data_IF_424992678288
#
_entry.id   IF_424992678288
#
_cell.length_a   1.000
_cell.length_b   1.000
_cell.length_c   1.000
_cell.angle_alpha   90.00
_cell.angle_beta   90.00
_cell.angle_gamma   90.00
#
_symmetry.space_group_name_H-M   'P 1'
#
loop_
_entity.id
_entity.type
_entity.pdbx_description
1 polymer ?
#
# COMPACT_ATOMS: atom_id res chain seq x y z
N UNK A 1 3.36 -2.73 -26.22
CA UNK A 1 2.25 -2.67 -25.34
C UNK A 1 1.92 -0.95 -24.54
N UNK A 2 0.90 -0.64 -25.24
CA UNK A 2 0.34 1.03 -25.55
C UNK A 2 0.64 1.79 -24.22
N UNK A 3 1.63 2.94 -24.82
CA UNK A 3 1.96 3.83 -23.74
C UNK A 3 0.43 4.42 -23.29
N UNK A 4 0.06 4.41 -21.94
CA UNK A 4 -1.18 4.36 -21.86
C UNK A 4 -1.15 6.15 -21.04
N UNK A 5 -2.28 7.18 -21.36
CA UNK A 5 -2.42 8.44 -20.81
C UNK A 5 -1.96 8.02 -19.84
N UNK A 6 -1.63 9.30 -19.23
CA UNK A 6 -0.80 10.06 -17.45
C UNK A 6 -2.72 10.04 -16.97
N UNK A 7 -2.91 9.17 -16.08
CA UNK A 7 -4.18 9.33 -15.29
C UNK A 7 -4.01 10.93 -14.44
N UNK A 8 -5.08 11.98 -14.52
CA UNK A 8 -4.76 13.27 -13.93
C UNK A 8 -5.61 12.74 -12.70
N UNK A 9 -5.46 13.89 -11.59
CA UNK A 9 -6.17 14.02 -10.35
C UNK A 9 -7.42 14.29 -10.92
N UNK A 10 -7.92 15.08 -11.73
CA UNK A 10 -9.61 15.12 -12.16
C UNK A 10 -10.26 13.72 -12.41
N UNK A 11 -9.39 12.34 -12.90
CA UNK A 11 -9.90 11.63 -13.53
C UNK A 11 -10.45 10.60 -12.57
N UNK A 12 -9.65 10.98 -11.37
CA UNK A 12 -9.74 9.65 -10.23
C UNK A 12 -11.35 10.07 -9.31
N UNK A 13 -11.48 8.58 -8.86
CA UNK A 13 -12.89 8.43 -8.36
C UNK A 13 -13.54 9.65 -7.95
N UNK A 14 -14.69 10.07 -7.58
CA UNK A 14 -14.70 11.04 -7.00
C UNK A 14 -14.60 10.99 -5.23
N UNK A 15 -14.25 12.20 -4.37
CA UNK A 15 -13.73 12.28 -3.06
C UNK A 15 -12.94 10.89 -2.87
N UNK A 16 -11.57 10.50 -3.93
CA UNK A 16 -10.86 9.82 -3.38
C UNK A 16 -9.48 10.84 -3.35
N UNK A 17 -8.86 10.60 -1.72
CA UNK A 17 -7.84 11.50 -1.88
C UNK A 17 -6.02 10.45 -2.28
N UNK A 18 -5.52 11.00 -3.17
CA UNK A 18 -4.29 10.55 -3.33
C UNK A 18 -3.27 11.50 -2.75
N UNK A 19 -3.52 12.17 -1.72
CA UNK A 19 -2.17 12.95 -0.99
C UNK A 19 -1.44 12.73 -0.72
N UNK A 20 -1.04 11.10 0.58
CA UNK A 20 -0.02 10.48 0.52
C UNK A 20 0.54 10.17 -0.43
N UNK A 21 0.02 9.01 -1.05
CA UNK A 21 0.66 8.33 -2.10
C UNK A 21 0.99 9.44 -3.71
N UNK A 22 0.71 10.77 -3.46
CA UNK A 22 1.45 12.32 -4.03
C UNK A 22 2.45 12.27 -3.69
N UNK A 23 2.79 12.67 -2.61
CA UNK A 23 3.46 13.52 -1.84
C UNK A 23 4.65 12.23 -1.35
N UNK A 24 4.51 11.23 -1.08
CA UNK A 24 5.26 9.94 -1.19
C UNK A 24 6.10 9.18 -2.33
N UNK A 25 5.70 9.98 -3.33
CA UNK A 25 6.10 9.70 -4.51
C UNK A 25 5.98 8.98 -5.31
N UNK A 26 5.17 7.80 -4.71
CA UNK A 26 4.38 6.75 -5.55
C UNK A 26 4.10 7.05 -6.81
N UNK A 27 2.74 7.89 -6.79
CA UNK A 27 1.81 8.36 -7.37
C UNK A 27 2.95 8.49 -9.43
N UNK A 28 3.97 9.61 -8.68
CA UNK A 28 4.45 9.79 -9.76
C UNK A 28 5.62 8.70 -10.12
N UNK A 29 5.89 7.62 -9.47
CA UNK A 29 6.64 6.32 -9.63
C UNK A 29 5.95 5.74 -10.85
N UNK A 30 4.95 5.41 -10.24
CA UNK A 30 3.98 4.46 -11.38
C UNK A 30 3.35 5.35 -12.38
N UNK A 31 3.23 6.05 -12.32
CA UNK A 31 2.74 7.53 -13.61
C UNK A 31 3.94 7.01 -14.78
N UNK A 32 4.95 7.72 -13.87
CA UNK A 32 6.56 7.71 -14.94
C UNK A 32 6.21 6.41 -15.35
N UNK A 33 6.84 5.53 -14.83
CA UNK A 33 6.87 4.13 -15.33
C UNK A 33 5.70 3.68 -16.55
N UNK A 34 4.37 4.06 -16.12
CA UNK A 34 3.29 4.26 -17.28
C UNK A 34 4.26 5.00 -18.82
N UNK A 35 4.53 6.26 -18.26
CA UNK A 35 4.75 6.84 -19.96
C UNK A 35 6.01 6.17 -20.24
N UNK A 36 7.30 6.08 -19.30
CA UNK A 36 8.13 5.71 -19.76
C UNK A 36 8.86 4.47 -20.26
N UNK A 37 8.13 3.36 -19.10
CA UNK A 37 8.78 1.93 -18.72
C UNK A 37 9.73 2.05 -17.65
N UNK A 38 10.19 3.40 -17.36
CA UNK A 38 11.24 3.97 -16.39
C UNK A 38 11.20 4.09 -15.40
N UNK A 39 11.90 2.96 -14.11
CA UNK A 39 11.83 3.77 -12.14
C UNK A 39 11.86 5.02 -12.51
N UNK A 40 11.27 5.97 -11.93
CA UNK A 40 11.70 7.46 -11.45
C UNK A 40 12.89 7.63 -10.19
N UNK A 41 13.70 9.08 -10.36
CA UNK A 41 14.22 8.89 -9.56
C UNK A 41 14.18 8.65 -7.65
N UNK A 42 13.16 8.89 -7.69
CA UNK A 42 12.78 9.10 -6.02
C UNK A 42 12.45 7.57 -5.58
N UNK A 43 12.10 6.73 -6.44
CA UNK A 43 11.86 5.25 -6.33
C UNK A 43 13.42 4.67 -5.83
N UNK A 44 14.31 5.35 -7.07
CA UNK A 44 15.42 4.55 -6.67
C UNK A 44 16.66 5.14 -5.99
N UNK A 45 15.95 6.23 -5.20
CA UNK A 45 16.78 6.71 -3.86
C UNK A 45 15.95 6.06 -2.54
N UNK A 46 14.55 6.14 -2.67
CA UNK A 46 14.17 4.38 -1.86
C UNK A 46 14.58 3.51 -1.74
N UNK A 47 15.26 3.07 -2.50
CA UNK A 47 15.82 1.73 -2.77
C UNK A 47 17.23 1.49 -2.55
N UNK A 48 18.19 2.88 -2.79
CA UNK A 48 19.01 3.23 -2.13
C UNK A 48 19.14 3.25 -0.80
N UNK A 49 18.44 3.82 -0.14
CA UNK A 49 18.26 3.95 1.32
C UNK A 49 17.80 2.76 1.83
N UNK A 50 16.76 1.86 1.71
CA UNK A 50 16.84 0.19 1.73
C UNK A 50 18.11 -0.59 1.70
N UNK A 51 19.03 0.12 0.54
CA UNK A 51 20.41 -1.33 0.20
C UNK A 51 21.66 -0.68 1.72
N UNK A 52 21.39 0.60 1.83
CA UNK A 52 22.23 1.59 3.18
C UNK A 52 21.83 0.53 4.49
N UNK A 53 20.12 0.52 4.48
CA UNK A 53 19.94 -0.61 6.08
C UNK A 53 20.51 -1.79 5.93
N UNK A 54 20.77 -2.14 4.80
CA UNK A 54 20.90 -4.19 5.10
C UNK A 54 22.13 -4.39 5.82
N UNK A 55 22.93 -3.45 6.31
CA UNK A 55 23.44 -3.40 7.37
C UNK A 55 23.04 -4.46 8.55
N UNK A 56 22.03 -3.65 8.93
CA UNK A 56 21.37 -4.26 9.88
C UNK A 56 20.71 -5.69 9.89
N UNK A 57 20.14 -6.30 9.46
CA UNK A 57 19.88 -7.83 8.97
C UNK A 57 21.01 -8.73 8.77
N UNK A 58 21.82 -7.99 8.08
CA UNK A 58 23.27 -8.79 8.04
C UNK A 58 24.21 -8.71 9.22
N UNK A 59 24.11 -8.05 10.03
CA UNK A 59 24.67 -7.63 11.53
C UNK A 59 23.89 -8.36 12.50
N UNK A 60 22.61 -8.65 12.29
CA UNK A 60 21.54 -9.72 13.07
C UNK A 60 21.86 -11.13 12.72
N UNK A 61 21.64 -11.63 11.57
CA UNK A 61 22.54 -12.80 11.22
C UNK A 61 23.43 -13.67 11.72
N UNK A 62 24.89 -12.35 11.49
CA UNK A 62 25.78 -13.07 12.23
C UNK A 62 26.16 -12.93 13.39
N UNK A 63 25.17 -12.28 14.28
CA UNK A 63 25.12 -12.41 16.00
C UNK A 63 25.38 -13.39 16.66
N UNK A 64 25.10 -14.42 16.35
CA UNK A 64 25.44 -15.69 17.08
C UNK A 64 26.53 -16.07 16.97
N UNK A 65 27.32 -15.68 15.78
CA UNK A 65 28.90 -15.77 15.98
C UNK A 65 29.61 -15.30 16.56
N UNK A 66 28.96 -13.78 17.56
CA UNK A 66 30.06 -13.53 18.18
C UNK A 66 29.43 -13.06 19.68
N UNK A 67 28.22 -13.53 19.61
CA UNK A 67 27.62 -13.33 21.73
C UNK A 67 26.71 -14.78 21.60
N UNK A 68 26.63 -15.56 22.92
CA UNK A 68 25.96 -15.82 23.76
C UNK A 68 24.41 -15.56 23.38
N UNK A 69 23.49 -16.37 22.46
CA UNK A 69 22.23 -16.36 22.39
C UNK A 69 21.29 -16.87 23.19
N UNK A 70 20.33 -15.81 23.94
CA UNK A 70 19.71 -16.95 25.18
C UNK A 70 17.93 -16.76 24.27
N UNK A 71 17.07 -17.22 24.24
CA UNK A 71 15.83 -17.14 23.81
C UNK A 71 15.35 -15.87 23.76
N UNK A 72 15.23 -15.19 24.41
CA UNK A 72 14.65 -14.01 24.62
C UNK A 72 15.72 -12.74 23.92
N UNK A 73 17.07 -13.08 23.98
CA UNK A 73 17.94 -12.30 23.03
C UNK A 73 17.35 -12.72 21.36
N UNK A 74 17.55 -14.05 21.18
CA UNK A 74 16.94 -14.77 20.25
C UNK A 74 15.98 -13.88 19.48
N UNK A 75 14.63 -14.17 20.08
CA UNK A 75 13.34 -13.41 19.69
C UNK A 75 13.54 -11.84 19.47
N UNK A 76 14.38 -11.34 20.21
CA UNK A 76 14.18 -9.70 19.98
C UNK A 76 15.11 -9.55 18.63
N UNK A 77 16.09 -9.88 18.17
CA UNK A 77 17.16 -10.13 17.02
C UNK A 77 15.85 -10.33 15.93
N UNK A 78 15.22 -11.02 15.92
CA UNK A 78 14.37 -12.19 15.22
C UNK A 78 13.21 -11.10 14.55
N UNK A 79 12.64 -10.67 16.08
CA UNK A 79 11.17 -9.95 15.42
C UNK A 79 11.49 -8.40 14.74
N UNK A 80 12.62 -7.87 15.12
CA UNK A 80 13.29 -6.80 14.48
C UNK A 80 13.58 -6.99 13.01
N UNK A 81 14.41 -7.93 12.87
CA UNK A 81 14.80 -8.49 11.60
C UNK A 81 13.94 -8.74 10.42
N UNK A 82 12.69 -9.50 11.00
CA UNK A 82 11.36 -10.09 10.29
C UNK A 82 10.65 -8.56 9.70
N UNK A 83 10.63 -7.84 10.59
CA UNK A 83 10.00 -6.21 10.44
C UNK A 83 10.72 -5.29 9.16
N UNK A 84 12.37 -5.71 9.15
CA UNK A 84 13.28 -5.33 7.97
C UNK A 84 13.04 -5.93 7.11
N UNK A 85 12.97 -7.00 6.64
CA UNK A 85 12.48 -8.35 5.53
C UNK A 85 11.00 -7.71 4.89
N UNK A 86 9.83 -7.87 5.91
CA UNK A 86 8.87 -7.71 5.81
C UNK A 86 8.59 -6.13 4.51
N UNK A 87 9.74 -5.27 5.43
CA UNK A 87 9.94 -3.94 4.32
C UNK A 87 10.28 -4.25 2.85
N UNK A 88 11.38 -4.63 3.47
CA UNK A 88 11.84 -5.05 1.56
C UNK A 88 11.16 -6.15 0.52
N UNK A 89 10.27 -7.26 1.52
CA UNK A 89 9.90 -7.60 0.69
C UNK A 89 8.85 -6.70 -0.17
N UNK A 90 7.74 -6.45 0.85
CA UNK A 90 7.19 -5.32 0.25
C UNK A 90 6.84 -4.55 -0.81
N UNK A 91 8.67 -3.79 -1.09
CA UNK A 91 9.01 -2.93 -1.49
C UNK A 91 9.52 -3.76 -3.14
N UNK A 92 10.11 -4.94 -2.87
CA UNK A 92 10.22 -6.25 -4.08
C UNK A 92 9.10 -6.25 -4.94
N UNK A 93 7.92 -6.50 -4.06
CA UNK A 93 6.97 -6.82 -4.62
C UNK A 93 6.09 -6.08 -5.44
N UNK A 94 6.27 -4.67 -4.80
CA UNK A 94 5.80 -3.50 -5.44
C UNK A 94 6.70 -3.38 -6.41
N UNK A 95 7.74 -3.02 -6.65
CA UNK A 95 8.82 -3.27 -7.84
C UNK A 95 8.82 -4.12 -8.78
N UNK A 96 8.40 -5.64 -8.50
CA UNK A 96 8.18 -6.93 -9.87
C UNK A 96 7.02 -6.40 -10.31
N UNK A 97 5.82 -6.40 -9.66
CA UNK A 97 4.72 -6.03 -10.44
C UNK A 97 4.32 -4.02 -10.62
N UNK A 98 5.26 -3.71 -10.34
CA UNK A 98 4.76 -2.19 -11.05
C UNK A 98 4.13 -1.93 -12.10
N UNK A 99 4.23 -2.97 -13.18
CA UNK A 99 3.06 -2.68 -14.30
C UNK A 99 1.79 -2.90 -14.21
N UNK A 100 1.86 -4.07 -13.04
CA UNK A 100 0.02 -4.38 -12.62
C UNK A 100 0.10 -3.30 -11.55
N UNK A 101 0.17 -2.41 -10.77
CA UNK A 101 0.32 -1.43 -10.10
C UNK A 101 -0.24 -0.43 -11.26
N UNK A 102 0.44 -0.50 -11.52
CA UNK A 102 0.26 0.84 -13.10
C UNK A 102 -0.81 0.41 -14.30
N UNK A 103 -1.26 -0.60 -14.08
CA UNK A 103 -3.05 -0.84 -14.77
C UNK A 103 -3.68 -0.70 -13.33
N UNK A 104 -3.74 -0.93 -12.41
CA UNK A 104 -4.77 -1.10 -11.41
C UNK A 104 -5.01 0.65 -10.99
N UNK A 105 -3.61 1.61 -11.55
CA UNK A 105 -4.02 2.59 -11.17
C UNK A 105 -5.40 3.47 -11.55
N UNK A 106 -6.00 2.41 -13.28
CA UNK A 106 -7.17 2.97 -14.28
C UNK A 106 -8.08 2.62 -13.23
N UNK A 107 -8.02 1.17 -12.16
CA UNK A 107 -9.01 1.17 -11.49
C UNK A 107 -9.54 2.08 -10.24
N UNK A 108 -8.53 3.19 -10.53
CA UNK A 108 -9.04 4.67 -9.29
C UNK A 108 -9.46 5.43 -10.37
N UNK A 109 -9.86 5.55 -12.07
CA UNK A 109 -10.85 6.52 -12.30
C UNK A 109 -12.09 6.05 -12.24
N UNK A 110 -12.91 6.93 -12.95
CA UNK A 110 -14.39 7.24 -13.04
C UNK A 110 -15.18 6.42 -13.73
N UNK A 111 -14.22 6.54 -14.76
CA UNK A 111 -14.81 6.10 -16.15
C UNK A 111 -14.49 5.36 -16.35
N UNK A 112 -14.38 3.86 -15.83
CA UNK A 112 -14.06 2.23 -16.23
C UNK A 112 -15.49 1.52 -16.36
N UNK A 113 -16.43 1.95 -15.86
CA UNK A 113 -18.20 1.36 -16.59
C UNK A 113 -18.62 1.87 -17.33
N UNK A 114 -18.19 1.68 -18.45
CA UNK A 114 -19.07 2.62 -19.46
C UNK A 114 -20.35 2.18 -20.27
N UNK A 115 -20.75 1.03 -19.87
CA UNK A 115 -22.23 0.66 -19.46
C UNK A 115 -23.18 1.45 -18.85
N UNK A 116 -22.73 2.34 -17.90
CA UNK A 116 -23.53 3.21 -16.75
C UNK A 116 -24.46 4.37 -17.47
N UNK A 117 -25.48 4.20 -17.71
CA UNK A 117 -26.56 5.29 -18.20
C UNK A 117 -25.86 6.82 -17.67
N UNK A 118 -26.35 7.45 -18.33
CA UNK A 118 -26.30 8.93 -18.09
C UNK A 118 -27.05 8.87 -16.49
N UNK A 119 -28.13 8.72 -16.66
CA UNK A 119 -29.15 9.32 -15.20
C UNK A 119 -28.90 8.05 -14.10
N UNK A 120 -28.03 6.91 -13.86
CA UNK A 120 -27.75 6.48 -13.38
C UNK A 120 -26.13 6.94 -12.78
N UNK A 121 -25.38 7.64 -13.36
CA UNK A 121 -23.90 8.18 -13.02
C UNK A 121 -24.14 9.12 -11.35
N UNK A 122 -25.27 9.88 -11.09
CA UNK A 122 -25.75 10.38 -9.81
C UNK A 122 -25.39 9.56 -8.84
N UNK A 123 -26.39 8.34 -9.24
CA UNK A 123 -26.82 7.43 -7.64
C UNK A 123 -24.95 6.76 -8.17
N UNK A 124 -24.25 5.95 -8.87
CA UNK A 124 -22.66 6.06 -8.83
C UNK A 124 -21.97 6.55 -8.37
N UNK A 125 -21.77 8.22 -8.50
CA UNK A 125 -20.94 9.20 -7.65
C UNK A 125 -21.19 9.12 -5.72
N UNK A 126 -23.00 9.01 -5.67
CA UNK A 126 -23.00 8.43 -4.27
C UNK A 126 -22.03 7.40 -3.85
N UNK A 127 -22.14 6.05 -4.72
CA UNK A 127 -21.52 5.11 -4.23
C UNK A 127 -20.14 5.68 -4.07
N UNK A 128 -19.48 5.69 -5.06
CA UNK A 128 -17.73 6.12 -5.30
C UNK A 128 -17.38 6.78 -3.83
N UNK A 129 -18.68 8.12 -3.93
CA UNK A 129 -17.64 9.03 -2.76
C UNK A 129 -17.89 8.20 -0.98
N UNK A 130 -19.40 7.78 -1.07
CA UNK A 130 -19.23 6.79 0.64
C UNK A 130 -17.98 5.86 0.53
N UNK A 131 -17.42 5.24 -0.54
CA UNK A 131 -16.35 3.94 -0.46
C UNK A 131 -15.30 4.74 -0.20
N UNK A 132 -15.07 5.76 -1.59
CA UNK A 132 -13.74 6.61 -1.22
C UNK A 132 -13.20 7.35 -0.21
N UNK A 133 -14.38 7.93 0.62
CA UNK A 133 -14.54 8.80 2.05
C UNK A 133 -13.65 7.52 3.35
N UNK A 134 -14.55 6.34 3.11
CA UNK A 134 -14.13 5.18 4.02
C UNK A 134 -12.75 4.66 3.58
N UNK A 135 -12.03 4.83 2.54
CA UNK A 135 -10.94 4.39 1.82
C UNK A 135 -9.97 4.95 2.59
N UNK A 136 -10.37 7.20 2.28
CA UNK A 136 -9.68 8.07 3.06
C UNK A 136 -9.26 7.91 4.51
N UNK A 137 -10.03 7.94 5.42
CA UNK A 137 -10.40 7.25 6.76
C UNK A 137 -9.90 6.24 7.25
N UNK A 138 -9.60 5.26 6.53
CA UNK A 138 -8.56 4.05 6.89
C UNK A 138 -7.20 3.94 6.30
N UNK A 139 -6.59 4.57 5.59
CA UNK A 139 -5.39 5.42 4.87
C UNK A 139 -4.93 6.14 6.24
N UNK A 140 -5.62 7.16 6.23
CA UNK A 140 -5.45 7.92 7.39
C UNK A 140 -4.63 7.61 8.64
N UNK A 141 -6.42 7.17 9.27
CA UNK A 141 -5.79 5.83 10.32
C UNK A 141 -4.49 5.33 10.38
N UNK A 142 -4.26 4.36 9.32
CA UNK A 142 -3.51 3.87 9.50
C UNK A 142 -2.12 4.06 9.12
N UNK A 143 -1.92 5.53 8.80
CA UNK A 143 -0.65 6.04 8.45
C UNK A 143 -0.83 6.59 10.21
N UNK A 144 -1.64 7.05 10.93
CA UNK A 144 -1.19 7.84 12.30
C UNK A 144 -1.07 7.08 13.00
N UNK A 145 -1.71 5.46 13.31
CA UNK A 145 -1.08 4.47 13.78
C UNK A 145 -0.05 3.84 14.16
N UNK A 146 0.28 3.82 12.70
CA UNK A 146 2.30 3.71 12.60
C UNK A 146 2.86 4.52 13.02
N UNK A 147 2.86 6.03 12.85
CA UNK A 147 3.40 6.62 13.17
C UNK A 147 3.64 6.92 14.63
N UNK A 148 2.85 7.15 15.03
CA UNK A 148 2.19 6.89 16.86
C UNK A 148 3.12 5.64 17.48
N UNK A 149 2.90 4.60 17.05
CA UNK A 149 3.78 3.28 17.74
C UNK A 149 5.33 3.32 16.99
N UNK A 150 5.49 4.07 16.07
CA UNK A 150 7.21 4.80 15.59
C UNK A 150 7.72 5.31 16.57
N UNK A 151 7.10 6.40 16.51
CA UNK A 151 7.06 7.82 17.72
C UNK A 151 7.81 7.08 19.22
N UNK A 152 6.61 6.06 19.50
CA UNK A 152 6.48 6.16 20.89
C UNK A 152 7.57 4.67 21.09
N UNK A 153 7.72 3.74 20.13
CA UNK A 153 9.02 2.80 20.28
C UNK A 153 10.19 3.82 20.23
N UNK A 154 10.31 4.78 19.58
CA UNK A 154 11.79 5.47 19.14
C UNK A 154 11.89 6.17 20.66
N UNK A 155 11.12 6.61 21.19
CA UNK A 155 10.89 7.60 22.56
C UNK A 155 11.64 6.57 23.54
N UNK A 156 10.87 5.75 23.64
CA UNK A 156 10.98 4.69 24.88
C UNK A 156 11.77 3.79 24.54
N UNK A 157 12.92 3.00 24.16
CA UNK A 157 14.00 1.80 23.88
C UNK A 157 14.25 1.52 25.30
N UNK A 158 13.40 0.66 25.28
CA UNK A 158 13.37 -0.92 26.35
C UNK A 158 14.95 -1.72 26.59
N UNK A 159 15.37 -1.75 24.87
CA UNK A 159 16.36 -2.88 25.44
C UNK A 159 17.67 -2.50 25.80
N UNK A 160 18.52 -2.88 26.63
CA UNK A 160 19.35 -2.46 27.30
C UNK A 160 20.76 -3.02 26.12
N UNK A 161 21.53 -1.86 25.99
CA UNK A 161 22.85 -2.46 25.09
C UNK A 161 24.14 -3.33 25.98
N UNK A 162 23.91 -3.05 27.12
CA UNK A 162 24.56 -4.21 28.31
C UNK A 162 24.42 -5.61 27.92
N UNK A 163 22.53 -5.55 27.75
CA UNK A 163 21.65 -7.38 27.75
C UNK A 163 22.68 -7.74 26.60
N UNK A 164 22.71 -7.10 25.41
CA UNK A 164 22.63 -7.42 24.18
C UNK A 164 24.71 -7.93 23.80
N UNK A 165 25.40 -7.15 24.73
CA UNK A 165 26.58 -7.73 24.53
C UNK A 165 27.32 -8.22 25.51
N UNK A 166 26.77 -8.60 27.00
CA UNK A 166 26.96 -9.02 27.72
C UNK A 166 26.35 -10.62 28.06
N UNK A 167 27.01 -11.33 28.87
CA UNK A 167 26.15 -12.65 28.89
C UNK A 167 25.30 -12.56 30.06
N UNK A 168 24.40 -12.02 30.23
CA UNK A 168 23.48 -11.65 31.41
C UNK A 168 22.33 -12.45 31.14
N UNK A 169 21.86 -13.46 31.98
CA UNK A 169 21.26 -14.15 31.53
C UNK A 169 19.58 -13.62 31.72
N UNK A 170 19.42 -12.54 32.07
CA UNK A 170 17.93 -12.11 32.24
C UNK A 170 17.76 -10.62 31.85
N UNK A 171 17.34 -10.04 31.17
CA UNK A 171 17.07 -8.12 30.77
C UNK A 171 16.92 -7.59 31.65
N UNK A 172 16.29 -8.31 32.71
CA UNK A 172 15.72 -7.33 33.75
C UNK A 172 17.06 -7.07 34.65
N UNK A 173 17.51 -7.82 35.10
CA UNK A 173 19.02 -7.68 35.72
C UNK A 173 20.16 -6.84 35.76
N UNK A 174 19.57 -6.05 34.07
CA UNK A 174 20.82 -5.09 33.34
C UNK A 174 19.80 -3.63 33.72
N UNK A 175 20.10 -2.85 35.03
CA UNK A 175 19.63 -2.04 35.03
C UNK A 175 20.48 -0.45 34.71
N UNK A 176 22.10 -0.94 34.17
CA UNK A 176 22.24 -0.02 34.08
C UNK A 176 23.32 0.00 32.43
N UNK A 177 23.41 1.80 31.59
CA UNK A 177 24.16 1.35 30.42
C UNK A 177 22.98 2.33 29.65
N UNK A 178 23.46 2.17 28.17
CA UNK A 178 22.57 3.06 26.79
C UNK A 178 22.04 1.69 26.57
N UNK A 179 20.35 2.47 26.22
CA UNK A 179 19.42 1.77 25.72
C UNK A 179 19.36 1.86 24.14
N UNK A 180 18.88 0.88 23.38
CA UNK A 180 18.99 0.59 21.90
C UNK A 180 17.32 0.58 21.77
N UNK A 181 16.89 0.75 20.06
CA UNK A 181 15.49 0.68 19.84
C UNK A 181 15.18 -0.66 19.45
N UNK A 182 16.49 -1.00 18.18
CA UNK A 182 16.01 -2.78 17.70
C UNK A 182 16.81 -3.87 18.68
N UNK A 183 17.68 -3.59 19.41
CA UNK A 183 18.65 -4.45 20.32
C UNK A 183 18.95 -5.02 19.49
N UNK A 184 19.45 -4.68 18.18
CA UNK A 184 20.90 -5.02 17.62
C UNK A 184 22.09 -5.20 17.70
N UNK A 185 23.09 -6.10 17.20
CA UNK A 185 24.13 -6.42 17.72
C UNK A 185 25.13 -5.74 16.53
N UNK A 186 26.40 -5.47 16.73
CA UNK A 186 27.10 -4.52 15.49
C UNK A 186 28.52 -4.39 15.83
N UNK A 187 29.68 -4.93 15.00
CA UNK A 187 30.56 -4.79 14.58
C UNK A 187 31.73 -3.53 15.39
N UNK A 188 30.94 -2.69 16.05
CA UNK A 188 31.59 -1.48 17.36
C UNK A 188 31.31 -1.61 18.60
N UNK A 189 31.79 -0.91 19.48
CA UNK A 189 31.74 -1.09 21.17
C UNK A 189 30.22 -0.37 21.39
N UNK A 190 29.07 -0.81 20.88
CA UNK A 190 28.22 0.13 20.95
C UNK A 190 27.49 0.54 22.33
N UNK A 191 28.39 -0.35 23.24
CA UNK A 191 28.15 -0.11 24.92
C UNK A 191 28.45 1.39 25.54
N UNK A 192 29.73 2.26 24.29
CA UNK A 192 29.79 3.19 24.88
C UNK A 192 30.32 4.45 23.78
N UNK A 193 29.97 5.67 24.59
CA UNK A 193 30.60 6.57 23.75
C UNK A 193 31.72 6.71 22.54
N UNK A 194 31.42 7.03 21.40
CA UNK A 194 30.80 7.60 20.94
C UNK A 194 29.52 6.83 19.34
N UNK A 195 29.95 5.84 20.05
CA UNK A 195 29.43 4.44 19.50
C UNK A 195 28.21 4.28 19.60
N UNK A 196 27.29 4.34 21.07
CA UNK A 196 26.18 3.92 21.67
C UNK A 196 25.12 5.09 21.05
N UNK A 197 25.12 6.43 20.93
CA UNK A 197 24.43 7.67 20.25
C UNK A 197 24.38 7.34 18.54
N UNK A 198 25.79 6.65 18.23
CA UNK A 198 26.15 6.98 16.52
C UNK A 198 24.87 5.66 16.10
N UNK A 199 24.87 4.16 17.02
CA UNK A 199 24.09 3.44 16.39
C UNK A 199 22.24 3.56 17.37
N UNK A 200 22.25 4.41 18.53
CA UNK A 200 20.67 5.11 18.68
C UNK A 200 20.12 5.90 17.26
N UNK A 201 21.22 6.60 16.55
CA UNK A 201 20.37 7.16 15.65
C UNK A 201 20.14 6.50 14.28
N UNK A 202 20.76 5.74 14.04
CA UNK A 202 21.06 5.00 12.98
C UNK A 202 19.84 3.78 12.90
N UNK A 203 19.63 3.62 14.10
CA UNK A 203 18.51 2.56 14.39
C UNK A 203 17.07 3.30 14.75
N UNK A 204 17.10 4.53 14.96
CA UNK A 204 15.97 5.70 15.05
C UNK A 204 15.24 5.68 13.36
N UNK A 205 16.81 5.86 12.77
CA UNK A 205 16.72 6.21 11.04
C UNK A 205 16.15 4.85 10.48
N UNK A 206 16.84 3.52 10.87
CA UNK A 206 16.22 2.49 10.33
C UNK A 206 14.96 1.97 10.76
N UNK A 207 14.23 1.91 11.62
CA UNK A 207 12.99 1.92 12.28
C UNK A 207 12.02 3.18 11.68
N UNK A 208 11.99 4.12 11.71
CA UNK A 208 11.38 4.98 11.10
C UNK A 208 11.18 5.31 9.50
N UNK A 209 11.64 4.05 8.75
CA UNK A 209 12.26 4.53 7.89
C UNK A 209 11.34 3.04 7.26
N UNK A 210 11.73 1.91 7.80
CA UNK A 210 10.76 1.05 8.01
C UNK A 210 8.97 0.97 8.16
N UNK A 211 8.92 1.60 9.02
CA UNK A 211 7.04 2.19 9.56
C UNK A 211 6.87 2.70 8.60
N UNK A 212 7.51 4.12 7.74
CA UNK A 212 7.48 4.99 6.87
C UNK A 212 6.83 4.03 5.51
N UNK A 213 8.04 3.30 5.51
CA UNK A 213 7.41 2.03 3.76
C UNK A 213 6.63 1.62 3.65
N UNK A 214 6.75 0.39 5.28
CA UNK A 214 5.47 0.07 5.27
C UNK A 214 3.86 0.32 5.20
N UNK A 215 3.51 1.12 6.01
CA UNK A 215 2.57 2.44 5.79
C UNK A 215 2.01 2.75 4.21
N UNK A 216 3.25 2.84 3.42
CA UNK A 216 3.13 3.74 2.30
C UNK A 216 2.64 2.57 1.28
N UNK A 217 3.05 1.18 1.26
CA UNK A 217 3.03 -0.12 0.32
C UNK A 217 1.62 -0.54 0.90
N UNK A 218 1.27 -0.99 2.02
CA UNK A 218 0.09 -1.23 2.52
C UNK A 218 -1.68 0.24 2.16
N UNK A 219 -0.79 1.56 2.12
CA UNK A 219 -1.86 2.33 1.63
C UNK A 219 -2.37 2.03 0.45
N UNK A 220 -1.48 1.87 -0.69
CA UNK A 220 -1.33 1.77 -2.16
C UNK A 220 -2.20 0.31 -2.31
N UNK A 221 -1.72 -0.49 -1.95
CA UNK A 221 -2.68 -1.88 -1.56
C UNK A 221 -4.18 -1.27 -1.54
N UNK A 222 -4.18 -1.27 0.00
CA UNK A 222 -5.35 -0.84 0.32
C UNK A 222 -6.45 -0.10 -0.71
N UNK A 223 -5.21 1.51 -1.45
CA UNK A 223 -6.54 1.80 -2.21
C UNK A 223 -7.34 1.47 -3.38
N UNK A 224 -5.78 -0.12 -3.88
CA UNK A 224 -6.26 -0.33 -5.59
C UNK A 224 -7.48 -1.41 -4.98
N UNK A 225 -7.19 -2.36 -3.84
CA UNK A 225 -8.72 -2.41 -3.38
C UNK A 225 -9.84 -2.17 -2.83
N UNK A 226 -9.76 -1.02 -2.38
CA UNK A 226 -10.96 -0.40 -2.05
C UNK A 226 -11.62 0.62 -3.68
N UNK A 227 -10.61 0.77 -3.62
CA UNK A 227 -11.17 1.63 -5.59
C UNK A 227 -12.00 0.27 -6.40
N UNK A 228 -10.91 -0.54 -6.25
CA UNK A 228 -11.75 -1.81 -7.15
C UNK A 228 -13.22 -2.23 -7.06
N UNK A 229 -13.45 -2.46 -5.07
CA UNK A 229 -14.71 -2.47 -4.71
C UNK A 229 -15.29 -1.85 -5.07
N UNK A 230 -15.10 -0.39 -5.19
CA UNK A 230 -16.36 0.48 -5.56
C UNK A 230 -16.46 0.36 -7.27
N UNK A 231 -15.84 0.17 -7.67
CA UNK A 231 -16.35 -0.19 -9.06
C UNK A 231 -17.18 -1.47 -9.35
N UNK A 232 -16.71 -2.63 -8.49
CA UNK A 232 -17.54 -3.89 -8.36
C UNK A 232 -19.17 -3.29 -7.63
N UNK A 233 -19.13 -2.62 -6.63
CA UNK A 233 -20.26 -2.06 -6.26
C UNK A 233 -21.43 -1.08 -6.98
N UNK A 234 -21.08 -0.26 -7.29
CA UNK A 234 -21.38 0.41 -9.08
C UNK A 234 -22.05 -0.95 -10.29
N UNK A 235 -20.83 -1.45 -10.51
CA UNK A 235 -21.60 -2.47 -11.33
C UNK A 235 -22.43 -3.25 -11.04
N UNK A 236 -22.61 -3.84 -9.53
CA UNK A 236 -23.76 -4.17 -8.86
C UNK A 236 -24.94 -3.72 -8.73
N UNK A 237 -25.14 -2.30 -8.31
CA UNK A 237 -26.26 -1.55 -8.46
C UNK A 237 -26.69 -1.47 -10.11
N UNK A 238 -26.04 -1.61 -11.40
CA UNK A 238 -26.37 -1.06 -12.48
C UNK A 238 -26.92 -2.45 -12.95
N UNK A 239 -26.49 -3.94 -12.66
CA UNK A 239 -27.00 -4.89 -12.53
C UNK A 239 -28.76 -4.94 -12.07
N UNK A 240 -28.57 -4.40 -11.24
CA UNK A 240 -30.05 -5.03 -9.62
C UNK A 240 -30.99 -3.89 -10.38
N UNK A 241 -30.43 -2.58 -11.11
CA UNK A 241 -31.61 -2.20 -11.57
C UNK A 241 -31.78 -1.68 -13.36
N UNK A 242 -31.45 -3.13 -13.72
CA UNK A 242 -31.29 -3.09 -14.91
C UNK A 242 -33.34 -3.56 -15.00
N UNK A 243 -33.85 -2.92 -15.97
CA UNK A 243 -35.13 -3.01 -16.39
C UNK A 243 -35.71 -2.13 -17.57
N UNK A 244 -36.57 -3.15 -18.28
CA UNK A 244 -36.78 -2.98 -19.31
C UNK A 244 -37.15 -1.48 -19.55
N UNK A 245 -38.25 -1.60 -17.91
CA UNK A 245 -39.23 0.22 -18.07
C UNK A 245 -38.58 1.07 -18.19
N UNK A 246 -37.46 1.26 -17.25
CA UNK A 246 -36.48 2.22 -17.06
C UNK A 246 -35.60 2.64 -18.35
N UNK A 247 -35.35 1.76 -19.32
CA UNK A 247 -34.78 1.55 -20.57
C UNK A 247 -35.53 2.35 -21.66
N UNK A 248 -37.11 1.99 -21.63
CA UNK A 248 -37.89 3.04 -22.34
C UNK A 248 -37.93 4.25 -22.05
N UNK A 249 -38.37 4.46 -20.75
CA UNK A 249 -38.07 6.20 -20.08
C UNK A 249 -37.28 6.95 -20.68
N UNK A 250 -36.16 6.57 -20.50
CA UNK A 250 -34.90 7.28 -20.75
C UNK A 250 -34.16 7.03 -22.01
N UNK A 251 -34.90 6.32 -22.83
CA UNK A 251 -34.40 6.09 -24.32
C UNK A 251 -34.51 7.29 -24.99
N UNK A 252 -35.83 8.06 -25.12
CA UNK A 252 -36.32 9.37 -25.12
C UNK A 252 -36.80 8.96 -26.51
N UNK A 253 -37.19 7.77 -27.03
CA UNK A 253 -37.86 7.12 -28.12
C UNK A 253 -39.57 7.07 -27.74
N UNK A 254 -40.08 7.71 -28.27
CA UNK A 254 -41.66 7.43 -28.02
C UNK A 254 -42.13 6.46 -29.75
N UNK A 255 -42.69 4.99 -28.69
CA UNK A 255 -43.68 4.37 -29.61
C UNK A 255 -42.64 3.39 -30.14
N UNK A 256 -41.65 2.58 -29.14
CA UNK A 256 -40.57 1.75 -29.39
C UNK A 256 -41.43 0.36 -29.68
N UNK A 257 -40.94 -0.43 -30.18
CA UNK A 257 -41.88 -1.82 -30.48
C UNK A 257 -41.22 -2.61 -29.68
N UNK A 258 -41.81 -3.81 -29.05
CA UNK A 258 -40.73 -4.90 -28.71
C UNK A 258 -39.69 -5.08 -28.22
N UNK A 259 -39.84 -5.10 -29.91
CA UNK A 259 -38.52 -5.92 -29.92
C UNK A 259 -37.57 -5.23 -30.18
N UNK A 260 -37.23 -3.66 -30.23
CA UNK A 260 -36.73 -2.54 -30.39
C UNK A 260 -36.58 -2.75 -28.27
N UNK A 261 -37.07 -2.44 -27.27
CA UNK A 261 -36.73 -2.71 -26.36
C UNK A 261 -36.25 -3.85 -26.00
N UNK A 262 -36.17 -5.09 -26.64
CA UNK A 262 -35.85 -6.31 -26.39
C UNK A 262 -34.17 -5.88 -26.59
N UNK A 263 -33.89 -5.10 -27.96
CA UNK A 263 -32.86 -5.47 -28.45
C UNK A 263 -31.71 -4.07 -27.15
N UNK A 264 -32.57 -3.31 -27.23
CA UNK A 264 -31.73 -2.29 -26.12
C UNK A 264 -31.44 -2.71 -24.83
N UNK A 265 -32.22 -3.62 -24.46
CA UNK A 265 -32.07 -4.61 -22.98
C UNK A 265 -30.93 -5.73 -22.86
N UNK A 266 -30.94 -6.05 -24.23
CA UNK A 266 -29.99 -7.25 -24.73
C UNK A 266 -28.71 -6.50 -24.81
N UNK A 267 -28.51 -5.18 -25.71
CA UNK A 267 -27.22 -4.36 -25.68
C UNK A 267 -26.80 -3.67 -24.33
N UNK A 268 -27.60 -3.30 -23.22
CA UNK A 268 -27.44 -3.11 -21.69
C UNK A 268 -26.30 -4.03 -20.82
N UNK A 269 -27.35 -5.70 -21.33
CA UNK A 269 -26.64 -6.60 -21.17
C UNK A 269 -25.74 -6.97 -20.80
N UNK A 270 -25.14 -7.09 -22.63
CA UNK A 270 -24.16 -7.29 -23.19
C UNK A 270 -22.87 -6.18 -22.72
N UNK A 271 -23.32 -5.16 -22.42
CA UNK A 271 -22.39 -4.10 -21.85
C UNK A 271 -21.61 -4.04 -20.37
N UNK A 272 -22.87 -4.14 -19.60
CA UNK A 272 -22.68 -5.13 -17.79
C UNK A 272 -21.38 -6.35 -18.45
N UNK A 273 -21.78 -7.22 -18.76
CA UNK A 273 -21.03 -8.17 -18.67
C UNK A 273 -19.52 -8.22 -19.36
N UNK A 274 -19.49 -7.18 -20.46
CA UNK A 274 -17.93 -6.75 -20.45
C UNK A 274 -17.54 -5.74 -19.47
N UNK A 275 -17.64 -5.18 -19.21
CA UNK A 275 -17.79 -4.41 -17.59
C UNK A 275 -17.49 -5.19 -16.44
N UNK A 276 -18.02 -6.43 -16.33
CA UNK A 276 -18.01 -7.47 -15.16
C UNK A 276 -16.51 -7.55 -16.03
N UNK A 277 -15.95 -8.66 -17.16
CA UNK A 277 -15.19 -9.21 -17.80
C UNK A 277 -14.01 -8.30 -17.17
N UNK A 278 -13.83 -7.06 -17.60
CA UNK A 278 -13.10 -5.81 -17.36
C UNK A 278 -12.73 -5.57 -16.11
N UNK A 279 -13.45 -5.99 -14.81
CA UNK A 279 -13.28 -5.64 -13.26
C UNK A 279 -12.47 -7.11 -13.05
N UNK A 280 -12.93 -8.41 -13.59
CA UNK A 280 -12.34 -9.57 -12.91
C UNK A 280 -11.12 -9.66 -13.71
N UNK A 281 -10.83 -9.68 -14.79
CA UNK A 281 -9.09 -8.70 -15.02
C UNK A 281 -8.39 -7.67 -14.08
N UNK A 282 -8.92 -6.93 -13.07
CA UNK A 282 -8.50 -6.27 -12.58
C UNK A 282 -8.23 -7.01 -11.40
N UNK A 283 -9.16 -7.76 -11.26
CA UNK A 283 -9.33 -8.41 -9.76
C UNK A 283 -8.23 -9.34 -9.50
N UNK A 284 -8.07 -10.20 -11.24
CA UNK A 284 -6.87 -10.92 -10.70
C UNK A 284 -5.41 -10.48 -10.34
N UNK A 285 -5.48 -9.25 -11.00
CA UNK A 285 -4.18 -9.04 -10.44
C UNK A 285 -3.76 -8.32 -9.61
N UNK A 286 -4.96 -7.79 -8.83
CA UNK A 286 -5.06 -7.75 -7.50
C UNK A 286 -4.60 -8.65 -6.32
N UNK A 287 -5.34 -9.67 -6.73
CA UNK A 287 -4.97 -11.14 -6.13
C UNK A 287 -3.50 -11.49 -6.16
N UNK A 288 -2.50 -11.53 -7.17
CA UNK A 288 -1.23 -11.35 -7.33
C UNK A 288 -0.38 -10.49 -6.46
N UNK A 289 -1.20 -9.45 -5.99
CA UNK A 289 -0.39 -8.68 -5.44
C UNK A 289 -0.61 -8.82 -3.54
N UNK A 290 -1.27 -9.42 -3.15
CA UNK A 290 -1.62 -10.05 -2.16
C UNK A 290 -0.68 -11.17 -1.63
#
# INVERSE_FOLDING_TARGET
>A
MARGEVVKEEDLMDGLSIFFIKHLGIWNTVTTYRKSGKLNLVFKVQWFVTILCLSFPIFQIMCPAFIQIDLEKATIILLNTVSFLQMTFKQGVFLMNIKDHAILLEVMTKNIITSLPEYKKAHARKIYNKISRRCNIWCLSAVIITFIAVAFWNVNPRINSEYIANHVGNMKDVTTGPKKILGGWYPVPFTRSPWAEIVYVYEFCLFAWCGFTVALYEMVITMEVMTLHAQMSVLSYHIKTLNKKEIVQYSGKKGLTQREVEDLFYKELLAIIRDHKTLLRYLKLSILLL
#
